data_IF_986103094842
#
_entry.id   IF_986103094842
#
_cell.length_a   1.000
_cell.length_b   1.000
_cell.length_c   1.000
_cell.angle_alpha   90.00
_cell.angle_beta   90.00
_cell.angle_gamma   90.00
#
_symmetry.space_group_name_H-M   'P 1'
#
loop_
_entity.id
_entity.type
_entity.pdbx_description
1 polymer ?
#
# COMPACT_ATOMS: atom_id res chain seq x y z
N UNK A 1 24.30 -23.35 30.22
CA UNK A 1 24.52 -22.26 30.31
C UNK A 1 24.07 -21.30 29.95
N UNK A 2 23.71 -19.92 30.95
CA UNK A 2 22.59 -18.79 30.91
C UNK A 2 22.66 -17.98 29.37
N UNK A 3 23.98 -18.47 28.71
CA UNK A 3 23.91 -17.73 27.02
C UNK A 3 23.63 -18.41 26.07
N UNK A 4 23.57 -19.58 25.84
CA UNK A 4 22.27 -20.57 25.57
C UNK A 4 20.74 -20.31 25.26
N UNK A 5 20.64 -20.41 26.99
CA UNK A 5 19.13 -20.21 27.38
C UNK A 5 18.72 -18.65 26.38
N UNK A 6 19.97 -17.67 26.85
CA UNK A 6 19.49 -16.31 26.37
C UNK A 6 19.14 -16.03 25.14
N UNK A 7 20.21 -16.96 23.85
CA UNK A 7 20.10 -16.86 22.74
C UNK A 7 18.64 -17.50 22.39
N UNK A 8 18.46 -18.66 22.98
CA UNK A 8 17.05 -19.38 22.55
C UNK A 8 15.67 -18.15 22.68
N UNK A 9 15.80 -17.70 23.85
CA UNK A 9 14.55 -16.89 24.31
C UNK A 9 14.52 -15.50 23.02
N UNK A 10 16.21 -14.83 22.63
CA UNK A 10 16.03 -13.95 21.66
C UNK A 10 15.80 -14.30 20.25
N UNK A 11 15.77 -15.07 19.73
CA UNK A 11 15.70 -16.30 18.65
C UNK A 11 13.77 -16.34 18.48
N UNK A 12 13.46 -16.95 19.86
CA UNK A 12 12.18 -16.75 19.72
C UNK A 12 11.00 -15.82 19.96
N UNK A 13 11.47 -14.67 20.81
CA UNK A 13 11.09 -13.50 20.46
C UNK A 13 11.09 -12.49 19.30
N UNK A 14 12.15 -12.55 18.66
CA UNK A 14 12.42 -12.29 17.27
C UNK A 14 11.49 -13.14 15.75
N UNK A 15 11.42 -14.39 16.42
CA UNK A 15 10.05 -15.16 15.81
C UNK A 15 8.44 -14.35 15.96
N UNK A 16 8.30 -14.55 16.94
CA UNK A 16 6.99 -13.92 17.95
C UNK A 16 6.65 -12.50 17.02
N UNK A 17 7.89 -11.50 17.04
CA UNK A 17 7.53 -10.65 16.84
C UNK A 17 7.41 -10.40 15.06
N UNK A 18 8.05 -11.16 14.37
CA UNK A 18 8.23 -10.92 12.54
C UNK A 18 6.85 -11.69 12.59
N UNK A 19 6.37 -12.70 13.00
CA UNK A 19 4.52 -13.62 13.12
C UNK A 19 3.45 -12.53 13.65
N UNK A 20 3.58 -11.36 14.45
CA UNK A 20 3.01 -10.13 14.46
C UNK A 20 3.01 -9.22 13.31
N UNK A 21 3.94 -8.77 12.83
CA UNK A 21 3.74 -7.60 11.59
C UNK A 21 3.85 -8.57 10.67
N UNK A 22 3.63 -9.55 10.26
CA UNK A 22 2.75 -10.12 9.13
C UNK A 22 1.82 -10.38 8.93
N UNK A 23 1.20 -10.45 10.63
CA UNK A 23 -0.51 -10.84 10.20
C UNK A 23 -0.91 -9.46 10.18
N UNK A 24 -0.12 -8.10 10.77
CA UNK A 24 -0.85 -6.78 10.85
C UNK A 24 -1.29 -6.47 9.28
N UNK A 25 0.04 -6.83 8.09
CA UNK A 25 -0.37 -6.46 6.71
C UNK A 25 -1.37 -7.26 6.19
N UNK A 26 -1.51 -8.46 6.70
CA UNK A 26 -2.98 -9.12 6.34
C UNK A 26 -4.20 -8.69 6.55
N UNK A 27 -4.61 -7.76 7.71
CA UNK A 27 -5.47 -7.18 8.47
C UNK A 27 -5.86 -5.83 6.95
N UNK A 28 -4.60 -5.90 6.64
CA UNK A 28 -4.89 -4.18 5.97
C UNK A 28 -5.60 -4.45 4.65
N UNK A 29 -7.02 -3.71 4.09
CA UNK A 29 -7.87 -4.17 2.73
C UNK A 29 -7.22 -3.79 1.76
N UNK A 30 -7.20 -4.74 0.60
CA UNK A 30 -6.18 -4.37 -0.21
C UNK A 30 -6.34 -3.92 -1.29
N UNK A 31 -8.00 -2.85 -1.07
CA UNK A 31 -8.52 -1.74 -1.53
C UNK A 31 -8.01 -0.81 -1.36
N UNK A 32 -7.19 -0.62 -0.51
CA UNK A 32 -6.09 1.16 -0.28
C UNK A 32 -4.85 1.11 -0.21
N UNK A 33 -4.01 -0.44 -1.19
CA UNK A 33 -3.08 -0.60 -1.40
C UNK A 33 -2.82 -0.04 -2.86
N UNK A 34 -2.00 0.56 -2.95
CA UNK A 34 -1.13 0.91 -4.10
C UNK A 34 -0.87 -0.17 -5.01
N UNK A 35 -1.20 -0.76 -5.68
CA UNK A 35 -0.62 -1.89 -6.44
C UNK A 35 0.61 -1.56 -6.96
N UNK A 36 1.08 0.00 -7.30
CA UNK A 36 2.25 0.22 -7.52
C UNK A 36 3.78 0.34 -6.66
N UNK A 37 3.41 1.15 -5.68
CA UNK A 37 3.95 1.12 -4.36
C UNK A 37 4.19 -0.22 -3.08
N UNK A 38 3.05 -0.71 -3.32
CA UNK A 38 2.52 -1.82 -2.58
C UNK A 38 2.66 -1.19 -0.95
N UNK A 39 2.02 0.02 -0.96
CA UNK A 39 2.11 1.18 0.60
C UNK A 39 0.65 1.42 0.10
N UNK A 40 -0.26 1.66 1.38
CA UNK A 40 -1.44 2.83 1.76
C UNK A 40 -1.25 3.79 0.71
N UNK A 41 -2.53 4.33 0.11
CA UNK A 41 -2.84 5.32 -1.01
C UNK A 41 -2.61 6.39 0.45
N UNK A 42 -1.76 7.98 0.40
CA UNK A 42 -2.23 8.95 0.92
C UNK A 42 -3.04 9.84 0.01
N UNK A 43 -2.79 9.90 -1.24
CA UNK A 43 -3.80 10.42 -2.16
C UNK A 43 -3.82 9.80 -3.45
N UNK A 44 -5.19 9.20 -2.95
CA UNK A 44 -6.01 8.31 -4.27
C UNK A 44 -6.32 9.49 -4.94
N UNK A 45 -5.91 8.49 -6.51
CA UNK A 45 -6.45 8.96 -7.75
C UNK A 45 -6.75 8.08 -8.25
N UNK A 46 -8.44 8.03 -9.13
CA UNK A 46 -8.94 7.41 -10.03
C UNK A 46 -8.30 7.29 -11.74
N UNK A 47 -7.94 6.12 -12.06
CA UNK A 47 -7.59 6.14 -13.65
C UNK A 47 -8.59 5.89 -14.05
N UNK A 48 -8.65 6.60 -15.62
CA UNK A 48 -9.76 5.99 -16.70
C UNK A 48 -10.25 4.46 -16.48
N UNK A 49 -9.01 3.57 -16.16
CA UNK A 49 -9.08 2.39 -16.23
C UNK A 49 -9.57 1.57 -15.58
N UNK A 50 -10.51 2.44 -14.39
CA UNK A 50 -11.42 2.45 -12.75
C UNK A 50 -10.54 2.05 -11.89
N UNK A 51 -9.04 1.45 -11.85
CA UNK A 51 -8.40 1.56 -10.98
C UNK A 51 -8.23 2.86 -9.98
N UNK A 52 -7.82 2.62 -8.68
CA UNK A 52 -7.10 3.51 -7.64
C UNK A 52 -5.98 3.43 -7.63
N UNK A 53 -4.97 4.48 -7.52
CA UNK A 53 -3.64 4.26 -7.50
C UNK A 53 -2.80 5.56 -6.66
N UNK A 54 -1.58 5.40 -6.10
CA UNK A 54 -1.00 6.69 -5.23
C UNK A 54 -1.07 7.82 -6.42
N UNK A 55 -1.17 8.95 -5.96
CA UNK A 55 -1.03 10.01 -7.53
C UNK A 55 0.39 9.51 -8.01
N UNK A 56 1.49 10.44 -7.07
CA UNK A 56 3.22 10.64 -7.44
C UNK A 56 3.55 9.29 -8.23
N UNK A 57 2.71 8.14 -8.05
CA UNK A 57 3.22 6.85 -8.67
C UNK A 57 2.71 6.85 -10.23
N UNK A 58 1.24 6.71 -9.84
CA UNK A 58 0.68 6.61 -11.29
C UNK A 58 1.16 7.31 -12.13
N UNK A 59 1.55 8.88 -11.91
CA UNK A 59 2.25 9.79 -12.65
C UNK A 59 3.23 9.68 -13.27
N UNK A 60 4.25 9.35 -12.62
CA UNK A 60 6.02 8.83 -12.78
C UNK A 60 5.53 7.74 -14.06
N UNK A 61 4.43 6.76 -13.35
CA UNK A 61 4.34 5.57 -14.05
C UNK A 61 3.93 5.70 -15.87
N UNK A 62 3.34 6.56 -15.79
CA UNK A 62 2.47 7.08 -17.00
C UNK A 62 3.82 8.03 -17.94
N UNK A 63 4.52 8.83 -17.22
CA UNK A 63 6.02 9.30 -18.13
C UNK A 63 6.85 8.13 -18.46
N UNK A 64 7.02 7.17 -17.68
CA UNK A 64 8.16 6.15 -18.06
C UNK A 64 7.41 5.00 -19.76
N UNK A 65 6.14 5.40 -19.18
CA UNK A 65 5.00 4.20 -19.95
C UNK A 65 4.86 4.63 -21.46
N UNK A 66 4.90 6.10 -21.87
CA UNK A 66 4.12 6.95 -22.86
C UNK A 66 2.51 6.46 -22.45
N UNK A 67 2.33 6.55 -21.31
CA UNK A 67 0.43 6.70 -21.34
C UNK A 67 -0.09 5.64 -21.11
N UNK A 68 0.34 4.44 -20.82
CA UNK A 68 0.43 3.34 -20.69
C UNK A 68 -0.84 2.77 -19.33
N UNK A 69 -1.94 2.08 -19.48
CA UNK A 69 -2.02 2.09 -17.92
C UNK A 69 -1.24 0.52 -17.27
N UNK A 70 -0.82 1.04 -16.29
CA UNK A 70 -0.29 0.16 -15.76
C UNK A 70 -0.21 -1.68 -15.47
N UNK A 71 -1.67 -1.57 -15.47
CA UNK A 71 -2.17 -2.98 -15.50
C UNK A 71 -3.45 -3.19 -16.48
N UNK A 72 -3.77 -2.25 -17.80
CA UNK A 72 -4.68 -2.25 -18.74
C UNK A 72 -4.14 -1.87 -20.06
N UNK A 73 -3.17 -2.86 -20.58
CA UNK A 73 -2.57 -2.53 -21.41
C UNK A 73 -3.00 -1.89 -22.99
N UNK A 74 -4.59 -2.27 -22.71
CA UNK A 74 -5.27 -1.54 -23.95
C UNK A 74 -5.82 0.13 -23.71
N UNK A 75 -5.56 0.40 -22.09
CA UNK A 75 -5.79 1.62 -21.83
C UNK A 75 -4.87 2.54 -21.78
N UNK A 76 -5.22 3.40 -22.64
CA UNK A 76 -3.71 4.87 -22.46
C UNK A 76 -4.78 6.27 -22.02
N UNK A 77 -3.87 7.25 -21.21
CA UNK A 77 -4.08 8.80 -20.88
C UNK A 77 -2.66 8.99 -20.00
N UNK A 78 -3.03 10.48 -19.81
CA UNK A 78 -1.89 11.70 -19.66
C UNK A 78 -2.50 11.55 -18.13
N UNK A 79 -1.82 11.97 -17.65
CA UNK A 79 -1.69 12.45 -15.86
C UNK A 79 -2.83 13.06 -15.01
N UNK A 80 -3.38 14.23 -16.39
CA UNK A 80 -4.26 15.08 -16.40
C UNK A 80 -5.64 14.59 -16.20
N UNK A 81 -5.76 13.45 -16.77
CA UNK A 81 -6.79 12.44 -16.62
C UNK A 81 -7.30 11.70 -15.53
N UNK A 82 -6.46 11.92 -14.29
CA UNK A 82 -6.58 11.43 -12.96
C UNK A 82 -7.52 11.89 -12.13
N UNK A 83 -8.50 11.54 -11.77
CA UNK A 83 -9.31 12.66 -11.08
C UNK A 83 -8.68 11.58 -9.63
N UNK A 84 -8.89 12.69 -8.43
CA UNK A 84 -8.93 12.60 -6.87
C UNK A 84 -10.36 11.54 -6.53
N UNK A 85 -9.66 10.85 -5.94
CA UNK A 85 -10.73 9.62 -5.24
C UNK A 85 -11.09 10.07 -3.56
N UNK A 86 -11.94 11.18 -3.59
CA UNK A 86 -11.93 11.11 -2.23
C UNK A 86 -12.88 10.72 -1.24
N UNK A 87 -14.04 9.70 -2.10
CA UNK A 87 -14.28 8.94 -1.13
C UNK A 87 -13.37 7.69 -0.85
N UNK A 88 -12.53 7.48 -1.18
CA UNK A 88 -11.94 6.30 -0.82
C UNK A 88 -10.59 7.27 0.19
N UNK A 89 -10.21 8.61 -0.01
CA UNK A 89 -9.32 9.22 0.74
C UNK A 89 -9.85 9.12 2.17
N UNK A 90 -11.29 9.57 1.93
CA UNK A 90 -11.83 9.21 3.22
C UNK A 90 -12.15 8.51 4.29
N UNK A 91 -12.17 7.40 3.11
CA UNK A 91 -12.19 5.59 4.06
C UNK A 91 -11.05 5.36 4.47
N UNK A 92 -9.95 5.63 3.99
CA UNK A 92 -8.51 5.28 4.42
C UNK A 92 -8.41 6.28 5.48
N UNK A 93 -8.51 7.66 5.44
CA UNK A 93 -7.96 8.11 6.54
C UNK A 93 -8.80 7.91 7.83
N UNK A 94 -10.07 7.27 7.88
CA UNK A 94 -11.18 6.74 8.90
C UNK A 94 -10.78 5.25 9.19
N UNK A 95 -10.04 4.74 8.29
CA UNK A 95 -9.61 3.38 8.95
C UNK A 95 -7.98 3.75 9.54
N UNK A 96 -7.07 4.71 9.31
CA UNK A 96 -6.02 4.51 9.59
C UNK A 96 -6.68 5.74 11.25
N UNK A 97 -6.95 6.07 11.23
CA UNK A 97 -7.52 6.81 12.73
C UNK A 97 -7.99 5.35 13.42
N UNK A 98 -8.69 4.75 12.25
CA UNK A 98 -9.17 3.26 13.88
C UNK A 98 -7.86 2.12 14.02
N UNK A 99 -6.75 2.29 12.99
CA UNK A 99 -5.92 1.49 12.85
C UNK A 99 -4.01 2.20 12.61
N UNK A 100 -3.60 3.31 14.00
CA UNK A 100 -2.99 3.49 13.52
C UNK A 100 -1.35 2.55 12.85
N UNK A 101 -1.67 1.73 13.47
CA UNK A 101 -0.58 0.58 13.62
C UNK A 101 -0.21 0.60 11.70
N UNK A 102 -1.65 0.52 10.71
CA UNK A 102 -1.32 0.17 9.36
C UNK A 102 -0.60 1.48 8.42
N UNK A 103 -0.15 2.21 9.34
CA UNK A 103 0.47 3.49 8.78
C UNK A 103 1.98 2.97 8.44
N UNK A 104 2.99 1.96 8.85
CA UNK A 104 4.10 1.47 8.58
C UNK A 104 3.74 -0.09 8.47
N UNK A 105 2.74 -0.29 8.17
CA UNK A 105 2.53 -2.20 7.38
C UNK A 105 3.45 -2.07 6.11
#
# INVERSE_FOLDING_TARGET
>A
GDELLQRRVAAVNKILSNARVKRRRDDVPPSIICKLSGRIMVDPVLAPGGQSYERREIEKKLEENGGHDPFKADVRYTSDALEGNLCLKRFIDDYLAEHPWAYGA
#
